data_IF_656430642562
#
_entry.id   IF_656430642562
#
_cell.length_a   1.000
_cell.length_b   1.000
_cell.length_c   1.000
_cell.angle_alpha   90.00
_cell.angle_beta   90.00
_cell.angle_gamma   90.00
#
_symmetry.space_group_name_H-M   'P 1'
#
loop_
_entity.id
_entity.type
_entity.pdbx_description
1 polymer ?
#
# COMPACT_ATOMS: atom_id res chain seq x y z
N UNK A 1 -16.59 -63.67 65.92
CA UNK A 1 -17.80 -63.06 65.18
C UNK A 1 -16.99 -61.53 65.15
N UNK A 2 -17.41 -60.86 63.25
CA UNK A 2 -16.83 -59.76 62.98
C UNK A 2 -15.08 -59.57 63.38
N UNK A 3 -14.40 -58.84 61.86
CA UNK A 3 -14.99 -58.72 60.96
C UNK A 3 -13.44 -58.54 59.92
N UNK A 4 -13.02 -59.60 59.14
CA UNK A 4 -11.80 -59.07 58.12
C UNK A 4 -12.47 -58.19 57.06
N UNK A 5 -11.60 -57.31 56.46
CA UNK A 5 -11.29 -57.04 55.36
C UNK A 5 -10.63 -55.61 54.95
N UNK A 6 -9.00 -55.67 55.11
CA UNK A 6 -8.22 -54.52 54.85
C UNK A 6 -8.22 -54.66 52.86
N UNK A 7 -8.77 -54.00 52.26
CA UNK A 7 -9.20 -53.26 51.19
C UNK A 7 -8.04 -52.61 50.63
N UNK A 8 -6.70 -53.03 49.54
CA UNK A 8 -5.59 -51.81 49.32
C UNK A 8 -6.19 -51.48 47.69
N UNK A 9 -5.35 -50.31 47.76
CA UNK A 9 -5.02 -49.62 46.23
C UNK A 9 -6.50 -48.83 46.01
N UNK A 10 -6.70 -48.04 45.64
CA UNK A 10 -6.59 -47.15 44.26
C UNK A 10 -6.22 -46.07 44.02
N UNK A 11 -5.04 -45.59 43.74
CA UNK A 11 -4.55 -44.11 43.23
C UNK A 11 -4.94 -43.79 41.95
N UNK A 12 -5.68 -43.09 41.78
CA UNK A 12 -6.12 -42.55 40.42
C UNK A 12 -5.04 -41.77 39.47
N UNK A 13 -4.56 -42.61 38.69
CA UNK A 13 -3.73 -41.75 37.21
C UNK A 13 -4.47 -41.16 36.60
N UNK A 14 -4.57 -39.90 36.77
CA UNK A 14 -4.87 -38.69 35.93
C UNK A 14 -4.21 -39.19 34.65
N UNK A 15 -4.48 -40.00 33.37
CA UNK A 15 -3.86 -39.55 32.06
C UNK A 15 -4.63 -38.50 31.12
N UNK A 16 -3.86 -37.22 31.14
CA UNK A 16 -3.81 -36.26 30.45
C UNK A 16 -3.98 -36.82 28.90
N UNK A 17 -4.69 -37.04 28.42
CA UNK A 17 -4.70 -37.41 26.96
C UNK A 17 -4.51 -35.85 26.06
N UNK A 18 -3.41 -35.69 25.98
CA UNK A 18 -3.42 -34.55 24.73
C UNK A 18 -3.50 -34.47 23.48
N UNK A 19 -4.61 -34.11 23.41
CA UNK A 19 -5.03 -34.12 21.78
C UNK A 19 -4.31 -33.45 21.20
N UNK A 20 -3.31 -33.82 20.31
CA UNK A 20 -2.53 -33.14 19.87
C UNK A 20 -3.19 -33.50 17.89
N UNK A 21 -3.90 -31.68 18.27
CA UNK A 21 -4.28 -31.44 17.05
C UNK A 21 -3.03 -31.64 16.04
N UNK A 22 -3.36 -32.13 14.98
CA UNK A 22 -2.26 -32.36 13.27
C UNK A 22 -2.40 -30.67 13.74
N UNK A 23 -1.14 -29.71 13.57
CA UNK A 23 -1.01 -28.65 13.43
C UNK A 23 -1.52 -28.27 12.02
N UNK A 24 -2.30 -27.98 11.82
CA UNK A 24 -3.26 -27.89 10.05
C UNK A 24 -1.42 -26.78 9.61
N UNK A 25 -1.69 -27.51 8.77
CA UNK A 25 -0.92 -27.18 7.71
C UNK A 25 -1.45 -25.84 7.13
N UNK A 26 -1.19 -24.63 7.44
CA UNK A 26 -1.68 -23.18 6.76
C UNK A 26 -1.23 -23.59 5.17
N UNK A 27 -2.51 -24.52 4.60
CA UNK A 27 -2.02 -24.18 3.31
C UNK A 27 -3.83 -22.79 3.03
N UNK A 28 -3.49 -21.73 3.46
CA UNK A 28 -4.02 -20.68 2.64
C UNK A 28 -2.76 -19.85 2.09
N UNK A 29 -3.34 -19.69 0.95
CA UNK A 29 -1.86 -18.84 0.13
C UNK A 29 -1.58 -17.70 1.12
N UNK A 30 -0.01 -17.82 1.08
CA UNK A 30 0.17 -16.53 1.84
C UNK A 30 -0.38 -14.87 1.91
N UNK A 31 -1.02 -14.82 3.42
CA UNK A 31 -1.23 -13.56 3.72
C UNK A 31 0.28 -12.35 3.91
N UNK A 32 0.06 -11.52 3.43
CA UNK A 32 1.07 -10.29 2.84
C UNK A 32 0.96 -9.19 3.06
N UNK A 33 1.80 -8.00 2.85
CA UNK A 33 1.43 -6.59 2.95
C UNK A 33 1.45 -6.25 1.17
N UNK A 34 0.71 -5.33 1.28
CA UNK A 34 0.08 -4.52 0.70
C UNK A 34 1.39 -3.18 0.36
N UNK A 35 2.28 -3.54 -0.77
CA UNK A 35 3.44 -2.58 -1.10
C UNK A 35 3.08 -1.96 -2.32
N UNK A 36 3.76 -0.60 -2.25
CA UNK A 36 3.57 -0.23 -4.02
C UNK A 36 5.54 -0.01 -4.29
N UNK A 37 5.36 0.56 -5.47
CA UNK A 37 6.55 1.81 -5.88
C UNK A 37 6.13 2.46 -7.23
N UNK A 38 6.62 3.66 -7.21
CA UNK A 38 6.25 4.53 -8.07
C UNK A 38 6.71 4.92 -9.04
N UNK A 39 6.90 4.72 -9.89
CA UNK A 39 7.63 5.38 -11.30
C UNK A 39 7.40 6.40 -11.95
N UNK A 40 6.30 7.44 -11.20
CA UNK A 40 6.04 8.23 -12.18
C UNK A 40 6.72 9.44 -10.58
N UNK A 41 6.23 10.83 -11.91
CA UNK A 41 6.76 11.63 -11.21
C UNK A 41 5.42 12.65 -10.69
N UNK A 42 4.39 11.89 -10.40
CA UNK A 42 3.36 12.30 -9.80
C UNK A 42 2.85 11.53 -8.18
N UNK A 43 2.34 12.02 -6.89
CA UNK A 43 2.38 11.49 -6.32
C UNK A 43 1.06 10.75 -6.77
N UNK A 44 1.16 9.23 -5.61
CA UNK A 44 -0.31 8.32 -5.79
C UNK A 44 -0.62 8.69 -4.02
N UNK A 45 -1.55 9.30 -3.94
CA UNK A 45 -2.20 9.81 -2.43
C UNK A 45 -2.90 8.60 -1.86
N UNK A 46 -3.73 7.93 -2.51
CA UNK A 46 -4.05 6.41 -1.90
C UNK A 46 -4.08 5.65 -3.43
N UNK A 47 -4.08 4.25 -2.42
CA UNK A 47 -4.30 3.15 -3.33
C UNK A 47 -4.62 1.72 -2.68
N UNK A 48 -5.46 1.24 -3.80
CA UNK A 48 -5.79 -0.08 -3.16
C UNK A 48 -6.04 -1.26 -4.36
N UNK A 49 -5.60 -2.34 -3.82
CA UNK A 49 -6.06 -3.49 -4.54
C UNK A 49 -7.42 -4.51 -4.17
N UNK A 50 -8.35 -4.73 -4.86
CA UNK A 50 -9.71 -5.70 -4.98
C UNK A 50 -10.27 -4.42 -4.01
N UNK A 51 -10.33 -3.24 -3.58
CA UNK A 51 -10.67 -1.92 -2.60
C UNK A 51 -10.33 -2.49 -1.24
N UNK A 52 -9.03 -3.06 -1.22
CA UNK A 52 -7.95 -3.31 0.08
C UNK A 52 -7.19 -2.40 0.09
N UNK A 53 -7.06 -1.06 1.29
CA UNK A 53 -6.19 -0.23 1.19
C UNK A 53 -4.27 -0.58 1.38
N UNK A 54 -3.94 0.12 0.67
CA UNK A 54 -2.11 0.46 0.26
C UNK A 54 -1.70 1.10 1.90
N UNK A 55 -2.96 1.66 2.10
CA UNK A 55 -2.74 2.38 3.53
C UNK A 55 -1.14 3.85 3.55
N UNK A 56 -0.42 3.56 2.76
CA UNK A 56 0.55 4.87 2.39
C UNK A 56 0.55 6.16 1.02
N UNK A 57 0.52 7.04 1.07
CA UNK A 57 0.85 7.85 0.29
C UNK A 57 2.58 7.79 -0.39
N UNK A 58 2.52 7.03 -1.22
CA UNK A 58 3.67 6.83 -2.55
C UNK A 58 4.28 8.36 -2.94
N UNK A 59 5.29 8.81 -2.65
CA UNK A 59 5.85 9.89 -3.34
C UNK A 59 6.48 9.36 -5.16
N UNK A 60 7.18 10.81 -5.71
CA UNK A 60 7.40 10.47 -6.78
C UNK A 60 8.66 10.31 -6.56
N UNK A 61 8.77 8.74 -7.71
CA UNK A 61 9.79 7.91 -7.89
C UNK A 61 10.18 7.27 -6.44
N UNK A 62 9.55 6.85 -5.49
CA UNK A 62 9.64 6.29 -3.90
C UNK A 62 8.67 4.74 -4.21
N UNK A 63 8.81 4.19 -2.69
CA UNK A 63 8.09 2.61 -2.66
C UNK A 63 7.95 3.20 -1.14
N UNK A 64 6.97 2.25 -0.83
CA UNK A 64 6.13 2.49 0.52
C UNK A 64 4.85 1.28 -0.02
N UNK A 65 4.00 1.80 1.36
CA UNK A 65 3.09 0.35 1.71
C UNK A 65 2.53 0.13 3.04
N UNK A 66 2.72 -1.42 3.13
CA UNK A 66 2.48 -1.71 4.45
C UNK A 66 1.18 -1.62 5.05
N UNK A 67 -0.11 -2.11 3.94
CA UNK A 67 -1.53 -2.51 3.88
C UNK A 67 -1.26 -3.94 4.67
N UNK A 68 -2.47 -4.19 5.01
CA UNK A 68 -2.19 -5.62 5.40
C UNK A 68 -3.42 -6.14 4.84
N UNK A 69 -3.06 -7.87 4.81
CA UNK A 69 -3.47 -8.89 4.47
C UNK A 69 -4.09 -9.02 3.49
N UNK A 70 -3.44 -8.64 2.00
CA UNK A 70 -3.48 -9.40 0.95
C UNK A 70 -3.26 -10.68 0.76
N UNK A 71 -4.60 -11.69 0.35
CA UNK A 71 -4.34 -12.97 0.14
C UNK A 71 -4.92 -13.56 -0.56
N UNK A 72 -4.22 -14.63 -1.53
CA UNK A 72 -4.71 -15.15 -2.49
C UNK A 72 -4.85 -16.73 -2.49
N UNK A 73 -5.69 -17.46 -3.81
CA UNK A 73 -6.17 -18.48 -3.73
C UNK A 73 -4.47 -19.18 -3.57
N UNK A 74 -4.47 -20.67 -2.87
CA UNK A 74 -3.27 -21.61 -2.57
C UNK A 74 -2.68 -22.04 -4.20
N UNK A 75 -3.59 -22.18 -5.43
CA UNK A 75 -3.07 -22.15 -6.54
C UNK A 75 -3.64 -21.13 -7.11
N UNK A 76 -2.52 -20.56 -8.38
CA UNK A 76 -3.16 -19.70 -9.24
C UNK A 76 -3.64 -20.65 -10.43
N UNK A 77 -4.56 -19.57 -11.22
CA UNK A 77 -5.20 -20.37 -12.27
C UNK A 77 -5.14 -19.23 -13.67
N UNK A 78 -5.10 -20.14 -14.95
CA UNK A 78 -5.21 -18.71 -15.81
C UNK A 78 -6.25 -17.81 -15.72
N UNK A 79 -5.71 -16.25 -16.34
CA UNK A 79 -6.91 -15.35 -15.93
C UNK A 79 -7.08 -15.13 -14.49
N UNK A 80 -6.28 -15.08 -13.89
CA UNK A 80 -6.70 -14.28 -12.04
C UNK A 80 -6.33 -12.69 -12.60
N UNK A 81 -7.09 -12.13 -12.14
CA UNK A 81 -6.61 -10.51 -12.46
C UNK A 81 -6.49 -9.94 -10.85
N UNK A 82 -6.13 -8.95 -10.67
CA UNK A 82 -6.57 -7.85 -9.34
C UNK A 82 -7.12 -6.72 -9.72
N UNK A 83 -7.97 -5.69 -9.63
CA UNK A 83 -8.24 -4.42 -9.48
C UNK A 83 -7.30 -3.90 -8.80
N UNK A 84 -6.60 -2.66 -9.27
CA UNK A 84 -6.07 -1.48 -8.80
C UNK A 84 -6.53 -0.37 -9.31
N UNK A 85 -6.89 0.59 -7.88
CA UNK A 85 -7.47 1.90 -7.56
C UNK A 85 -6.42 2.42 -7.14
N UNK A 86 -6.18 4.38 -7.70
CA UNK A 86 -5.27 5.18 -7.03
C UNK A 86 -5.77 6.13 -7.40
N UNK A 87 -4.97 7.17 -6.49
CA UNK A 87 -5.47 8.76 -7.00
C UNK A 87 -3.61 9.32 -7.41
N UNK A 88 -3.89 9.86 -8.37
CA UNK A 88 -2.20 10.83 -8.97
C UNK A 88 -2.83 11.98 -8.37
N UNK A 89 -1.82 13.17 -7.81
CA UNK A 89 -1.71 14.32 -7.65
C UNK A 89 -0.47 14.75 -7.66
N UNK A 90 -0.16 16.26 -7.77
CA UNK A 90 0.93 16.88 -7.77
C UNK A 90 1.88 16.58 -6.34
N UNK A 91 2.99 16.54 -6.06
CA UNK A 91 3.46 15.76 -4.86
C UNK A 91 3.97 17.35 -4.33
N UNK A 92 4.44 18.59 -5.20
CA UNK A 92 4.95 19.38 -4.65
C UNK A 92 4.66 20.83 -5.73
N UNK A 93 4.60 21.94 -5.10
CA UNK A 93 4.59 23.15 -5.79
C UNK A 93 4.86 23.73 -6.91
N UNK A 94 6.27 23.52 -6.73
CA UNK A 94 7.84 23.66 -7.77
C UNK A 94 7.55 22.72 -9.11
N UNK A 95 6.67 21.68 -8.93
CA UNK A 95 6.33 20.61 -10.19
C UNK A 95 5.04 21.79 -11.07
N UNK A 96 4.56 22.65 -10.41
CA UNK A 96 3.56 22.77 -11.09
C UNK A 96 3.60 24.86 -11.31
N UNK A 97 4.55 25.15 -11.62
CA UNK A 97 5.10 26.79 -11.57
C UNK A 97 3.88 27.36 -12.50
N UNK A 98 3.11 27.03 -12.81
CA UNK A 98 1.70 28.09 -13.70
C UNK A 98 0.79 27.66 -12.32
N UNK A 99 0.61 27.46 -11.13
CA UNK A 99 0.14 27.43 -9.87
C UNK A 99 0.93 27.97 -9.04
N UNK A 100 1.34 28.95 -8.72
CA UNK A 100 2.12 29.28 -7.56
C UNK A 100 2.06 29.51 -6.51
N UNK A 101 2.84 28.46 -5.64
CA UNK A 101 1.98 28.85 -4.25
C UNK A 101 1.82 30.28 -3.37
N UNK A 102 1.49 30.95 -2.67
CA UNK A 102 1.17 32.42 -2.67
C UNK A 102 2.61 32.41 -1.10
N UNK A 103 3.28 33.61 -1.45
CA UNK A 103 4.26 33.44 -0.40
C UNK A 103 4.16 33.40 0.74
N UNK A 104 5.02 33.61 2.04
CA UNK A 104 4.00 33.72 3.22
C UNK A 104 4.98 35.14 3.67
N UNK A 105 3.49 36.21 4.00
CA UNK A 105 4.30 37.40 4.45
C UNK A 105 5.52 37.74 5.37
N UNK A 106 6.28 38.23 4.98
CA UNK A 106 7.35 38.93 6.33
C UNK A 106 6.73 39.73 7.29
N UNK A 107 7.12 39.57 8.17
CA UNK A 107 6.95 40.48 9.51
C UNK A 107 8.10 41.36 9.31
N UNK A 108 7.94 42.72 9.89
CA UNK A 108 8.75 43.54 9.25
C UNK A 108 8.51 44.96 10.44
N UNK A 109 8.11 44.71 11.41
CA UNK A 109 7.46 45.28 12.76
C UNK A 109 6.19 46.07 12.42
N UNK A 110 5.44 45.66 11.15
CA UNK A 110 4.72 46.82 10.90
C UNK A 110 3.61 46.30 11.90
N UNK A 111 2.19 47.15 12.54
CA UNK A 111 1.42 46.98 13.78
C UNK A 111 0.61 45.62 13.21
N UNK A 112 0.18 45.59 14.52
CA UNK A 112 -0.49 43.97 14.94
C UNK A 112 -1.36 44.21 13.79
N UNK A 113 -2.47 44.98 13.59
CA UNK A 113 -3.70 45.18 13.00
C UNK A 113 -3.53 45.15 11.61
N UNK A 114 -2.01 45.61 11.28
CA UNK A 114 -1.81 45.23 9.94
C UNK A 114 -1.02 43.80 9.49
N UNK A 115 -0.25 43.24 10.24
CA UNK A 115 -0.11 41.83 10.18
C UNK A 115 -1.20 40.67 10.42
N UNK A 116 -2.12 41.50 11.15
CA UNK A 116 -3.54 40.62 11.05
C UNK A 116 -4.40 40.63 9.31
N UNK A 117 -4.02 41.18 9.01
CA UNK A 117 -4.87 41.78 7.49
C UNK A 117 -3.71 41.30 6.44
N UNK A 118 -2.57 41.20 6.70
CA UNK A 118 -1.45 40.26 5.75
C UNK A 118 -2.45 39.11 5.70
N UNK A 119 -2.09 38.70 7.19
CA UNK A 119 -2.00 36.97 7.35
C UNK A 119 -3.61 36.72 6.49
N UNK A 120 -4.59 37.20 6.79
CA UNK A 120 -5.72 37.05 6.49
C UNK A 120 -5.56 37.02 4.37
N UNK A 121 -5.12 37.98 4.14
CA UNK A 121 -5.05 37.95 3.04
C UNK A 121 -4.11 36.73 2.13
N UNK A 122 -2.84 36.26 2.95
CA UNK A 122 -2.55 35.29 2.47
C UNK A 122 -3.12 33.82 2.90
N UNK A 123 -3.88 33.78 3.82
CA UNK A 123 -5.14 32.90 3.85
C UNK A 123 -6.03 32.16 3.06
N UNK A 124 -6.33 34.04 2.78
CA UNK A 124 -7.54 33.41 1.46
C UNK A 124 -6.85 33.15 0.41
N UNK A 125 -5.40 33.86 -0.10
CA UNK A 125 -5.04 33.15 -1.59
C UNK A 125 -4.59 32.05 -1.35
N UNK A 126 -4.04 31.47 -0.11
CA UNK A 126 -3.86 29.69 0.20
C UNK A 126 -4.52 28.71 0.07
N UNK A 127 -5.87 29.27 0.61
CA UNK A 127 -7.56 28.72 0.35
C UNK A 127 -7.59 28.50 -1.06
N UNK A 128 -7.68 29.43 -2.13
CA UNK A 128 -8.11 29.34 -3.51
C UNK A 128 -6.73 28.14 -4.06
N UNK A 129 -5.39 28.72 -3.68
CA UNK A 129 -4.21 27.59 -3.89
C UNK A 129 -4.94 26.51 -4.35
N UNK A 130 -4.87 26.06 -2.66
CA UNK A 130 -5.11 24.76 -2.46
C UNK A 130 -6.67 23.91 -3.03
N UNK A 131 -7.39 24.59 -3.81
CA UNK A 131 -8.40 24.17 -4.50
C UNK A 131 -8.02 24.27 -5.56
N UNK A 132 -7.44 24.69 -6.44
CA UNK A 132 -6.67 24.74 -7.96
C UNK A 132 -5.78 23.46 -7.58
N UNK A 133 -4.86 22.88 -6.35
CA UNK A 133 -4.19 22.24 -6.68
C UNK A 133 -5.24 20.65 -6.33
N UNK A 134 -6.09 20.55 -5.68
CA UNK A 134 -6.94 19.85 -5.42
C UNK A 134 -7.60 19.17 -6.65
N UNK A 135 -7.73 20.14 -7.63
CA UNK A 135 -8.56 19.51 -8.69
C UNK A 135 -7.86 19.07 -9.62
N UNK A 136 -6.43 19.24 -9.73
CA UNK A 136 -5.22 18.45 -10.24
C UNK A 136 -5.29 17.20 -9.88
N UNK A 137 -5.99 16.38 -8.93
CA UNK A 137 -5.87 15.13 -8.53
C UNK A 137 -6.87 14.32 -9.47
N UNK A 138 -6.26 13.09 -10.07
CA UNK A 138 -6.91 11.84 -11.28
C UNK A 138 -7.38 11.12 -10.19
N UNK A 139 -8.46 10.57 -9.96
CA UNK A 139 -8.80 8.78 -9.71
C UNK A 139 -8.44 8.12 -11.65
N UNK A 140 -7.74 7.14 -10.43
CA UNK A 140 -7.84 5.71 -11.73
C UNK A 140 -8.04 4.36 -11.42
N UNK A 141 -8.18 3.65 -12.28
CA UNK A 141 -8.77 2.34 -11.99
C UNK A 141 -8.27 1.06 -13.06
N UNK A 142 -7.51 0.09 -12.60
CA UNK A 142 -6.81 -0.43 -13.87
C UNK A 142 -7.29 -2.05 -13.30
N UNK A 143 -7.71 -3.12 -14.08
CA UNK A 143 -7.85 -4.10 -13.77
C UNK A 143 -6.57 -5.27 -14.58
N UNK A 144 -5.47 -5.86 -14.15
CA UNK A 144 -4.54 -6.63 -14.39
C UNK A 144 -4.21 -7.83 -14.12
N UNK A 145 -3.40 -8.26 -15.15
CA UNK A 145 -3.28 -10.25 -14.52
C UNK A 145 -2.41 -9.98 -13.48
N UNK A 146 -2.47 -11.12 -12.66
CA UNK A 146 -1.73 -11.43 -11.56
C UNK A 146 -0.97 -12.35 -12.05
N UNK A 147 0.64 -12.43 -12.07
CA UNK A 147 1.36 -12.94 -12.47
C UNK A 147 1.25 -14.46 -11.98
N UNK A 148 1.34 -15.90 -12.47
CA UNK A 148 1.70 -17.03 -11.80
C UNK A 148 2.59 -16.81 -10.98
N UNK A 149 2.06 -17.32 -9.68
CA UNK A 149 2.70 -17.64 -8.49
C UNK A 149 2.88 -19.51 -8.07
N UNK A 150 2.10 -19.91 -8.37
CA UNK A 150 2.24 -21.52 -8.68
C UNK A 150 4.01 -22.09 -8.31
N UNK A 151 3.88 -23.19 -7.41
CA UNK A 151 5.84 -23.51 -7.40
C UNK A 151 6.34 -22.39 -6.52
N UNK A 152 5.76 -21.37 -6.53
CA UNK A 152 6.79 -19.92 -5.64
C UNK A 152 5.81 -19.47 -3.99
N UNK A 153 6.78 -18.94 -3.46
CA UNK A 153 6.15 -18.30 -1.96
C UNK A 153 5.38 -17.43 -2.37
N UNK A 154 4.44 -16.88 -1.79
CA UNK A 154 4.01 -15.53 -1.91
C UNK A 154 3.51 -14.45 -0.76
N UNK A 155 4.55 -13.49 -0.54
CA UNK A 155 4.80 -12.30 0.63
C UNK A 155 3.99 -11.32 0.39
N UNK A 156 2.67 -11.44 -0.28
CA UNK A 156 1.88 -10.33 -0.14
C UNK A 156 1.60 -9.77 -2.19
N UNK A 157 2.06 -8.48 -2.05
CA UNK A 157 1.71 -8.11 -3.39
C UNK A 157 2.50 -6.85 -3.65
N UNK A 158 3.11 -6.64 -4.41
CA UNK A 158 3.56 -5.14 -4.75
C UNK A 158 3.11 -4.40 -6.10
N UNK A 159 2.71 -3.32 -6.06
CA UNK A 159 1.55 -2.22 -7.11
C UNK A 159 2.87 -1.62 -7.40
N UNK A 160 3.26 -1.72 -9.42
CA UNK A 160 4.58 -0.82 -9.56
C UNK A 160 3.41 0.06 -10.65
N UNK A 161 3.20 1.47 -10.26
CA UNK A 161 2.62 2.72 -10.55
C UNK A 161 3.78 3.34 -12.01
N UNK A 162 3.38 2.98 -13.01
CA UNK A 162 3.88 3.25 -14.32
C UNK A 162 3.70 4.16 -15.27
N UNK A 163 4.50 5.20 -15.44
CA UNK A 163 4.07 6.33 -16.64
C UNK A 163 2.92 6.10 -17.36
N UNK A 164 2.13 6.93 -18.25
CA UNK A 164 1.19 6.84 -18.75
C UNK A 164 -0.44 5.92 -17.94
N UNK A 165 -0.65 6.00 -16.41
CA UNK A 165 -1.60 5.53 -16.01
C UNK A 165 -1.70 4.03 -15.94
N UNK A 166 -0.48 3.55 -15.85
CA UNK A 166 -0.47 1.97 -16.30
C UNK A 166 -0.01 1.50 -15.05
N UNK A 167 -0.16 -0.03 -14.32
CA UNK A 167 0.24 -0.84 -13.03
C UNK A 167 0.75 -1.70 -13.84
N UNK A 168 2.00 -2.25 -12.97
CA UNK A 168 2.22 -3.95 -13.24
C UNK A 168 2.05 -4.26 -11.83
N UNK A 169 1.73 -5.42 -11.18
CA UNK A 169 1.75 -6.30 -9.86
C UNK A 169 2.53 -7.33 -9.87
N UNK A 170 3.13 -7.50 -8.47
CA UNK A 170 3.75 -9.02 -8.33
C UNK A 170 3.75 -9.52 -6.79
N UNK A 171 3.35 -10.26 -6.79
CA UNK A 171 3.71 -11.43 -5.40
C UNK A 171 5.24 -11.55 -4.45
N UNK A 172 6.23 -11.70 -5.47
CA UNK A 172 7.30 -11.72 -5.16
C UNK A 172 7.86 -11.66 -4.03
N UNK A 173 8.53 -12.87 -3.24
CA UNK A 173 9.09 -12.66 -1.85
C UNK A 173 10.23 -11.79 -2.21
N UNK A 174 11.09 -11.23 -3.33
CA UNK A 174 12.44 -10.72 -3.67
C UNK A 174 12.28 -9.16 -3.23
N UNK A 175 12.92 -8.77 -2.68
CA UNK A 175 12.78 -7.19 -2.81
C UNK A 175 13.20 -6.52 -4.25
N UNK A 176 12.44 -5.68 -4.73
CA UNK A 176 12.98 -4.67 -6.16
C UNK A 176 14.31 -4.29 -6.13
N UNK A 177 15.20 -4.61 -7.33
CA UNK A 177 16.54 -4.25 -7.71
C UNK A 177 17.21 -5.98 -7.45
N UNK A 178 16.56 -6.75 -7.05
CA UNK A 178 17.30 -7.89 -6.95
C UNK A 178 17.36 -8.62 -8.00
N UNK A 179 18.23 -9.40 -8.51
CA UNK A 179 18.21 -10.67 -9.76
C UNK A 179 16.55 -11.22 -10.49
N UNK A 180 16.08 -12.08 -9.34
CA UNK A 180 15.32 -12.68 -9.15
C UNK A 180 14.29 -11.82 -9.02
N UNK A 181 13.72 -10.26 -8.65
CA UNK A 181 12.69 -9.78 -8.89
C UNK A 181 12.07 -9.58 -10.55
N UNK A 182 10.45 -10.10 -10.31
CA UNK A 182 10.56 -10.13 -11.94
C UNK A 182 9.85 -8.84 -12.25
N UNK A 183 9.38 -7.67 -11.85
CA UNK A 183 10.03 -6.13 -12.86
C UNK A 183 11.35 -5.68 -12.64
N UNK A 184 11.19 -5.14 -14.16
CA UNK A 184 12.66 -4.73 -13.51
C UNK A 184 12.78 -2.79 -14.53
N UNK A 185 11.76 -2.38 -15.02
CA UNK A 185 11.43 -1.27 -15.21
C UNK A 185 12.24 -0.49 -13.78
N UNK A 186 13.15 0.84 -14.53
CA UNK A 186 13.93 1.68 -13.77
C UNK A 186 12.96 2.18 -12.76
N UNK A 187 13.20 2.53 -11.80
CA UNK A 187 12.30 3.81 -10.78
C UNK A 187 12.03 4.86 -11.66
N UNK A 188 12.81 5.65 -12.35
CA UNK A 188 12.82 7.05 -12.86
C UNK A 188 12.85 6.89 -14.08
N UNK A 189 11.42 6.58 -14.38
CA UNK A 189 11.12 5.94 -16.49
C UNK A 189 10.98 7.68 -16.40
N UNK A 190 10.95 7.43 -17.97
CA UNK A 190 10.55 8.39 -18.94
C UNK A 190 9.32 8.66 -19.20
N UNK A 191 8.23 9.39 -19.16
CA UNK A 191 6.75 9.19 -19.75
C UNK A 191 7.33 9.70 -20.67
N UNK A 192 6.47 8.96 -21.97
CA UNK A 192 6.53 9.18 -23.31
C UNK A 192 5.57 10.50 -23.86
N UNK A 193 5.59 10.92 -24.98
CA UNK A 193 4.97 12.08 -25.14
C UNK A 193 3.13 11.81 -25.58
N UNK A 194 3.43 10.38 -26.20
CA UNK A 194 2.23 10.07 -26.05
C UNK A 194 2.09 8.94 -25.27
N UNK A 195 0.74 8.87 -24.65
CA UNK A 195 0.56 7.49 -24.20
C UNK A 195 -0.03 6.24 -25.40
N UNK A 196 0.65 4.73 -25.27
CA UNK A 196 0.06 3.76 -26.13
C UNK A 196 -1.51 3.33 -25.51
N UNK A 197 -2.64 3.49 -26.48
CA UNK A 197 -4.07 3.33 -26.30
C UNK A 197 -4.22 1.78 -26.15
#
# INVERSE_FOLDING_TARGET
MKSALISPLLAGLLLLTGCAQPAARTGGGGGGTIDAINHTKWAINHFSINGQSGIDIIGPFQGGGGGCCFSVPARWTPGMTVRVDWESGVAFARDIPEIPEPAYPNYKGQDNKVWTEEIAEYNQQKRVWYKKIKALKRQHSKTVPLPDYNGQDVCGITVHFLPCDDVKVTTSCYTYGSPSYPIKEPVRMKEPAVCPK
#
